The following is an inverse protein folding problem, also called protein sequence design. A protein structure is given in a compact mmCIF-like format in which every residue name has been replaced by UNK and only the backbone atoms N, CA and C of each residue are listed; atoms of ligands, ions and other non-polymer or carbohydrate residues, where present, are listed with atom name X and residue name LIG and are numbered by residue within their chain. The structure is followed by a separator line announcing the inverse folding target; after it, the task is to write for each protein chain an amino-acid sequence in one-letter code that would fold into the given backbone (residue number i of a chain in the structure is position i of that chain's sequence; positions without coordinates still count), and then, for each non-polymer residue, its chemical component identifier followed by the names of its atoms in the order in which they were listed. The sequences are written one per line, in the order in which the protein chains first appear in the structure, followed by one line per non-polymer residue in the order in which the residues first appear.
data_IF_470599083102
#
_entry.id   IF_470599083102
#
_cell.length_a   1.000
_cell.length_b   1.000
_cell.length_c   1.000
_cell.angle_alpha   90.00
_cell.angle_beta   90.00
_cell.angle_gamma   90.00
#
_symmetry.space_group_name_H-M   'P 1'
#
loop_
_entity.id
_entity.type
_entity.pdbx_description
1 polymer ?
#
# COMPACT_ATOMS: atom_id res chain seq x y z
N UNK A 1 40.63 -1.23 0.32
CA UNK A 1 40.09 -1.70 1.53
C UNK A 1 38.42 -1.90 0.99
N UNK A 2 37.69 -3.10 1.32
CA UNK A 2 35.99 -2.74 1.08
C UNK A 2 35.73 -1.76 2.12
N UNK A 3 33.97 -1.68 1.83
CA UNK A 3 33.16 -1.18 2.73
C UNK A 3 33.21 -1.29 4.47
N UNK A 4 32.79 -2.85 4.17
CA UNK A 4 32.18 -3.42 5.06
C UNK A 4 34.13 -3.72 6.00
N UNK A 5 34.74 -3.51 5.66
CA UNK A 5 36.12 -3.80 6.58
C UNK A 5 36.02 -2.18 6.65
N UNK A 6 36.43 -1.08 6.02
CA UNK A 6 35.99 -0.01 6.36
C UNK A 6 34.93 0.38 7.41
N UNK A 7 33.91 0.13 7.74
CA UNK A 7 32.92 0.30 8.53
C UNK A 7 33.59 -0.62 9.76
N UNK A 8 34.29 -1.73 9.84
CA UNK A 8 34.76 -2.72 11.01
C UNK A 8 35.78 -1.71 11.28
N UNK A 9 37.13 -1.47 11.37
CA UNK A 9 38.02 -0.44 11.40
C UNK A 9 37.38 0.86 12.36
N UNK A 10 36.15 1.73 11.85
CA UNK A 10 35.69 2.82 12.28
C UNK A 10 35.27 2.48 13.54
N UNK A 11 34.03 1.47 13.64
CA UNK A 11 33.89 0.85 14.55
C UNK A 11 34.59 0.28 16.13
N UNK A 12 35.75 0.11 15.95
CA UNK A 12 36.41 -0.62 16.56
C UNK A 12 36.81 0.98 17.29
N UNK A 13 37.29 1.64 16.27
CA UNK A 13 38.30 3.48 16.88
C UNK A 13 37.35 3.80 17.82
N UNK A 14 35.97 3.89 17.31
CA UNK A 14 34.46 4.61 17.91
C UNK A 14 34.42 3.77 19.57
N UNK A 15 34.58 2.60 19.48
CA UNK A 15 34.72 1.90 20.67
C UNK A 15 35.70 2.05 21.94
N UNK A 16 36.60 3.00 21.37
CA UNK A 16 38.03 2.59 21.94
C UNK A 16 39.13 1.59 22.01
N UNK A 17 38.98 0.65 20.79
CA UNK A 17 39.61 -0.60 20.26
C UNK A 17 40.74 -0.41 19.13
N UNK A 18 41.96 -1.41 19.47
CA UNK A 18 42.58 -1.53 18.31
C UNK A 18 42.00 -2.14 17.21
N UNK A 19 42.11 -1.78 15.92
CA UNK A 19 41.09 -2.15 15.06
C UNK A 19 42.02 -3.33 14.29
N UNK A 20 43.25 -3.68 15.00
CA UNK A 20 43.96 -5.09 14.32
C UNK A 20 44.44 -5.84 15.85
N UNK A 21 44.57 -5.23 16.75
CA UNK A 21 44.52 -5.98 18.09
C UNK A 21 43.37 -6.30 18.55
N UNK A 22 42.50 -5.53 18.64
CA UNK A 22 41.26 -5.33 19.26
C UNK A 22 41.70 -5.20 20.86
N UNK A 23 42.87 -4.87 21.23
CA UNK A 23 43.28 -4.64 22.43
C UNK A 23 42.76 -3.07 22.82
N UNK A 24 42.04 -2.71 23.91
CA UNK A 24 41.66 -1.03 24.26
C UNK A 24 42.37 -0.26 24.28
N UNK A 25 42.52 0.53 23.36
CA UNK A 25 43.04 2.13 23.10
C UNK A 25 43.49 2.69 24.86
N UNK A 26 44.59 3.26 24.97
CA UNK A 26 44.67 3.83 26.36
C UNK A 26 43.73 5.24 26.47
N UNK A 27 43.61 5.32 27.67
CA UNK A 27 42.03 6.40 27.78
C UNK A 27 42.54 7.73 27.58
N UNK A 28 44.31 8.42 27.89
CA UNK A 28 44.39 9.36 27.24
C UNK A 28 44.99 9.62 25.63
N UNK A 29 44.55 9.10 24.92
CA UNK A 29 44.50 8.85 23.33
C UNK A 29 43.49 10.15 22.74
N UNK A 30 43.66 10.54 21.67
CA UNK A 30 42.71 11.72 21.25
C UNK A 30 41.82 10.98 20.81
N UNK A 31 41.66 9.31 20.07
CA UNK A 31 41.05 8.55 19.45
C UNK A 31 39.65 8.82 20.86
N UNK A 32 39.89 8.86 22.05
CA UNK A 32 38.98 8.54 22.95
C UNK A 32 37.99 9.76 23.65
N UNK A 33 38.90 11.13 22.64
CA UNK A 33 38.20 12.20 22.49
C UNK A 33 36.55 12.36 22.28
N UNK A 34 35.92 12.95 23.10
CA UNK A 34 34.08 12.91 23.04
C UNK A 34 33.83 13.16 21.33
N UNK A 35 34.76 14.45 20.55
CA UNK A 35 34.45 14.75 19.66
C UNK A 35 34.99 14.25 18.62
N UNK A 36 36.17 13.04 18.71
CA UNK A 36 36.33 12.38 18.17
C UNK A 36 35.79 11.00 17.25
N UNK A 37 35.32 10.53 18.97
CA UNK A 37 34.01 9.29 18.58
C UNK A 37 32.88 9.96 17.84
N UNK A 38 32.24 10.99 18.00
CA UNK A 38 31.20 11.29 17.68
C UNK A 38 31.84 11.80 15.61
N UNK A 39 32.64 12.11 15.83
CA UNK A 39 32.99 12.30 14.14
C UNK A 39 33.13 11.29 13.54
N UNK A 40 33.85 10.03 13.87
CA UNK A 40 33.32 8.48 13.39
C UNK A 40 32.10 7.86 13.89
N UNK A 41 31.22 8.46 14.65
CA UNK A 41 30.26 7.65 14.39
C UNK A 41 29.72 8.47 12.86
N UNK A 42 29.67 9.68 12.89
CA UNK A 42 29.15 10.33 11.40
C UNK A 42 29.39 9.51 10.68
N UNK A 43 30.83 9.34 10.63
CA UNK A 43 31.35 9.01 9.33
C UNK A 43 30.56 7.66 9.08
N UNK A 44 30.44 6.48 10.00
CA UNK A 44 29.57 4.91 10.23
C UNK A 44 28.64 5.43 9.56
N UNK A 45 27.55 5.97 10.49
CA UNK A 45 26.41 6.05 9.59
C UNK A 45 26.03 7.05 8.46
N UNK A 46 27.26 7.65 7.86
CA UNK A 46 27.04 7.80 5.95
C UNK A 46 27.35 7.02 4.95
N UNK A 47 28.50 6.14 5.52
CA UNK A 47 28.95 4.95 5.48
C UNK A 47 27.62 4.04 4.96
N UNK A 48 27.09 3.61 6.10
CA UNK A 48 26.20 2.71 6.33
C UNK A 48 24.70 2.90 5.25
N UNK A 49 24.54 4.88 5.59
CA UNK A 49 23.35 4.83 4.66
C UNK A 49 23.64 5.00 3.06
N UNK A 50 25.39 5.05 3.09
CA UNK A 50 25.42 5.07 1.05
C UNK A 50 25.58 3.61 0.99
N UNK A 51 25.55 2.92 1.50
CA UNK A 51 25.74 1.20 1.87
C UNK A 51 24.28 1.10 1.20
N UNK A 52 23.07 1.32 2.09
CA UNK A 52 21.97 1.49 1.40
C UNK A 52 21.25 1.90 0.57
N UNK A 53 22.05 3.42 -0.12
CA UNK A 53 22.02 3.70 -1.69
C UNK A 53 22.40 3.01 -2.48
N UNK A 54 23.95 2.14 -2.03
CA UNK A 54 24.72 1.08 -3.20
C UNK A 54 23.88 -0.33 -3.46
N UNK A 55 22.46 -0.61 -2.64
CA UNK A 55 22.80 -1.55 -3.31
C UNK A 55 21.00 -1.55 -3.97
N UNK A 56 21.37 -0.81 -5.57
CA UNK A 56 21.04 -0.47 -6.59
C UNK A 56 21.49 -1.36 -7.45
N UNK A 57 21.92 -2.55 -7.31
CA UNK A 57 22.80 -3.06 -8.77
C UNK A 57 22.16 -4.33 -9.02
N UNK A 58 20.64 -4.13 -8.62
CA UNK A 58 19.57 -5.11 -9.31
C UNK A 58 19.51 -5.35 -11.09
N UNK A 59 20.53 -6.35 -11.48
CA UNK A 59 20.88 -6.46 -12.99
C UNK A 59 19.47 -7.86 -13.18
N UNK A 60 18.17 -7.13 -13.67
CA UNK A 60 17.44 -8.27 -13.85
C UNK A 60 17.07 -7.91 -15.33
N UNK A 61 17.21 -9.16 -16.13
CA UNK A 61 17.30 -8.73 -17.81
C UNK A 61 15.51 -8.52 -18.05
N UNK A 62 15.85 -6.81 -18.71
CA UNK A 62 14.09 -6.47 -19.25
C UNK A 62 13.28 -7.45 -19.84
N UNK A 63 14.25 -8.09 -21.25
CA UNK A 63 12.98 -9.09 -21.61
C UNK A 63 12.42 -10.23 -20.14
N UNK A 64 12.86 -10.66 -19.74
CA UNK A 64 12.34 -11.41 -18.28
C UNK A 64 11.54 -11.10 -18.02
N UNK A 65 11.58 -9.63 -17.55
CA UNK A 65 10.81 -8.90 -16.56
C UNK A 65 9.10 -8.77 -18.05
N UNK A 66 9.51 -8.27 -18.81
CA UNK A 66 8.50 -8.27 -19.70
C UNK A 66 7.68 -9.38 -20.35
N UNK A 67 8.64 -10.53 -20.18
CA UNK A 67 7.83 -12.20 -20.23
C UNK A 67 6.94 -12.10 -19.46
N UNK A 68 7.72 -12.22 -17.90
CA UNK A 68 6.79 -12.60 -16.82
C UNK A 68 5.47 -11.34 -16.37
N UNK A 69 5.65 -10.31 -16.98
CA UNK A 69 4.60 -8.97 -17.11
C UNK A 69 3.36 -9.67 -17.92
N UNK A 70 3.77 -10.27 -18.70
CA UNK A 70 2.82 -10.80 -20.26
C UNK A 70 2.03 -11.95 -19.76
N UNK A 71 2.58 -12.91 -19.01
CA UNK A 71 2.23 -13.92 -18.23
C UNK A 71 1.44 -13.86 -17.58
N UNK A 72 1.33 -12.82 -16.15
CA UNK A 72 0.67 -12.41 -15.59
C UNK A 72 -0.49 -11.85 -16.04
N UNK A 73 -0.37 -10.82 -17.50
CA UNK A 73 -1.91 -10.79 -18.44
C UNK A 73 -2.71 -11.90 -18.40
N UNK A 74 -1.87 -12.75 -19.37
CA UNK A 74 -2.62 -13.88 -19.61
C UNK A 74 -3.49 -15.05 -18.82
N UNK A 75 -3.29 -14.80 -17.79
CA UNK A 75 -3.38 -15.20 -16.33
C UNK A 75 -4.76 -14.21 -15.71
N UNK A 76 -5.19 -13.33 -16.24
CA UNK A 76 -5.99 -11.93 -16.04
C UNK A 76 -5.50 -11.53 -14.75
N UNK A 77 -3.96 -11.39 -14.25
CA UNK A 77 -3.50 -11.06 -13.19
C UNK A 77 -2.67 -9.57 -13.22
N UNK A 78 -2.97 -8.83 -11.65
CA UNK A 78 -2.21 -7.57 -11.85
C UNK A 78 -1.13 -7.92 -11.66
N UNK A 79 -0.02 -8.04 -12.21
CA UNK A 79 1.68 -8.08 -11.81
C UNK A 79 2.29 -6.68 -11.12
N UNK A 80 1.83 -6.77 -10.03
CA UNK A 80 2.56 -5.48 -8.54
C UNK A 80 3.75 -5.98 -8.39
N UNK A 81 4.68 -5.09 -7.52
CA UNK A 81 6.05 -5.37 -7.72
C UNK A 81 5.93 -6.44 -6.15
N UNK A 82 5.31 -6.86 -5.45
CA UNK A 82 5.07 -7.84 -4.24
C UNK A 82 5.00 -9.27 -5.54
N UNK A 83 4.19 -8.84 -6.56
CA UNK A 83 3.64 -10.28 -7.13
C UNK A 83 5.12 -10.47 -8.22
N UNK A 84 5.92 -9.61 -8.80
CA UNK A 84 7.11 -9.77 -9.14
C UNK A 84 8.37 -10.51 -8.42
N UNK A 85 8.20 -9.75 -7.37
CA UNK A 85 9.43 -10.47 -6.40
C UNK A 85 8.80 -11.70 -6.14
N UNK A 86 7.33 -11.79 -5.64
CA UNK A 86 7.35 -13.20 -5.17
C UNK A 86 7.32 -14.08 -6.48
N UNK A 87 7.41 -14.13 -7.54
CA UNK A 87 7.39 -14.88 -9.25
C UNK A 87 8.93 -15.33 -8.82
N UNK A 88 9.96 -14.28 -9.33
CA UNK A 88 11.17 -14.24 -9.53
C UNK A 88 12.01 -14.70 -8.22
N UNK A 89 11.65 -14.70 -6.97
CA UNK A 89 12.26 -15.67 -5.65
C UNK A 89 11.37 -16.76 -5.38
N UNK A 90 10.47 -16.74 -6.03
CA UNK A 90 9.84 -18.64 -6.40
C UNK A 90 9.07 -18.60 -5.06
N UNK A 91 8.78 -17.88 -4.62
CA UNK A 91 7.93 -17.80 -3.14
C UNK A 91 6.39 -18.94 -3.19
N UNK A 92 6.50 -20.07 -2.07
CA UNK A 92 5.28 -20.95 -2.44
C UNK A 92 3.68 -20.33 -2.53
N UNK A 93 3.50 -18.79 -2.45
CA UNK A 93 2.40 -18.47 -2.76
C UNK A 93 1.86 -18.85 -3.71
N UNK A 94 2.58 -18.79 -5.61
CA UNK A 94 2.26 -19.17 -6.63
C UNK A 94 2.00 -20.80 -6.33
N UNK A 95 0.58 -20.94 -6.88
CA UNK A 95 -0.10 -22.25 -6.60
C UNK A 95 -0.53 -22.30 -8.41
N UNK A 96 -0.65 -22.14 -9.34
CA UNK A 96 -1.49 -21.91 -10.60
C UNK A 96 0.43 -22.95 -11.20
N UNK A 97 0.14 -23.84 -12.14
CA UNK A 97 1.43 -24.75 -12.25
C UNK A 97 1.42 -23.75 -13.96
N UNK A 98 0.73 -22.87 -14.27
CA UNK A 98 1.37 -21.96 -15.25
C UNK A 98 2.38 -21.23 -15.02
N UNK A 99 2.23 -20.15 -13.40
CA UNK A 99 3.85 -19.63 -12.96
C UNK A 99 4.67 -20.63 -12.50
N UNK A 100 4.14 -21.80 -12.12
CA UNK A 100 5.50 -22.86 -11.22
C UNK A 100 6.26 -23.30 -12.56
N UNK A 101 5.34 -23.74 -13.43
CA UNK A 101 6.23 -24.52 -14.39
C UNK A 101 7.14 -23.35 -15.09
N UNK A 102 7.00 -22.27 -15.03
CA UNK A 102 7.45 -21.17 -15.98
C UNK A 102 9.12 -21.44 -15.84
N UNK A 103 10.26 -21.17 -16.39
CA UNK A 103 11.67 -20.76 -16.42
C UNK A 103 12.07 -19.95 -15.68
N UNK A 104 11.51 -18.48 -15.61
CA UNK A 104 12.07 -17.77 -14.88
C UNK A 104 11.28 -17.81 -13.17
N UNK A 105 10.80 -18.68 -12.87
CA UNK A 105 10.35 -18.64 -11.72
C UNK A 105 11.51 -19.38 -10.83
N UNK A 106 11.25 -18.27 -9.53
CA UNK A 106 12.81 -18.62 -8.87
C UNK A 106 14.10 -18.08 -9.49
N UNK A 107 14.06 -17.56 -10.64
CA UNK A 107 15.12 -17.61 -11.40
C UNK A 107 16.21 -16.41 -10.63
N UNK A 108 15.80 -15.69 -9.85
CA UNK A 108 16.76 -14.98 -9.28
C UNK A 108 16.64 -15.04 -7.35
N UNK A 109 16.44 -16.43 -6.67
CA UNK A 109 16.17 -16.54 -5.70
C UNK A 109 17.48 -16.68 -5.11
N UNK A 110 18.93 -16.75 -5.18
CA UNK A 110 19.65 -16.87 -4.50
C UNK A 110 20.50 -15.98 -4.76
N UNK A 111 20.44 -14.43 -5.51
CA UNK A 111 20.83 -13.15 -6.05
C UNK A 111 20.89 -12.19 -5.93
N UNK A 112 19.36 -11.69 -5.16
CA UNK A 112 18.47 -10.92 -4.71
C UNK A 112 17.83 -10.94 -3.03
N UNK A 113 17.96 -10.28 -2.21
CA UNK A 113 17.01 -10.19 -1.18
C UNK A 113 15.86 -9.85 -1.23
N UNK A 114 15.05 -10.05 -0.90
CA UNK A 114 13.29 -9.64 -1.16
C UNK A 114 13.14 -8.14 -1.09
N UNK A 115 13.92 -7.03 -0.19
CA UNK A 115 14.20 -6.24 -0.29
C UNK A 115 14.21 -5.37 -1.44
N UNK A 116 15.19 -5.42 -1.81
CA UNK A 116 16.34 -5.60 -2.82
C UNK A 116 15.67 -5.09 -4.36
N UNK A 117 14.47 -6.69 -4.25
CA UNK A 117 13.82 -6.60 -5.61
C UNK A 117 12.22 -5.50 -5.40
N UNK A 118 12.17 -5.08 -4.28
CA UNK A 118 10.87 -5.14 -4.01
C UNK A 118 11.00 -3.63 -4.53
N UNK A 119 12.25 -3.02 -4.08
CA UNK A 119 12.44 -1.41 -4.13
C UNK A 119 12.65 -1.28 -6.06
N UNK A 120 13.44 -2.19 -6.43
CA UNK A 120 13.84 -2.30 -7.59
C UNK A 120 12.59 -2.35 -8.36
N UNK A 121 11.13 -3.21 -8.19
CA UNK A 121 10.36 -3.61 -9.27
C UNK A 121 9.19 -2.02 -8.87
N UNK A 122 9.27 -1.55 -7.78
CA UNK A 122 8.79 -0.35 -7.34
C UNK A 122 9.27 0.95 -8.46
N UNK A 123 10.22 0.85 -8.28
CA UNK A 123 10.63 1.71 -9.26
C UNK A 123 10.87 1.49 -11.01
N UNK A 124 10.77 0.19 -11.14
CA UNK A 124 10.99 -0.04 -12.40
C UNK A 124 9.62 0.18 -13.36
N UNK A 125 8.36 -0.48 -12.09
CA UNK A 125 7.25 -0.31 -12.89
C UNK A 125 6.59 1.43 -12.56
N UNK A 126 7.14 2.20 -11.84
CA UNK A 126 7.00 3.33 -11.91
C UNK A 126 7.42 4.34 -12.84
N UNK A 127 8.89 4.08 -13.54
CA UNK A 127 9.20 4.64 -14.60
C UNK A 127 8.41 4.01 -15.95
N UNK A 128 7.99 2.99 -16.01
CA UNK A 128 7.53 2.82 -16.89
C UNK A 128 6.24 2.44 -16.58
N UNK A 129 5.35 3.41 -16.15
CA UNK A 129 3.79 3.86 -16.08
C UNK A 129 2.42 2.28 -16.11
N UNK A 130 3.76 1.06 -15.37
CA UNK A 130 3.03 -0.05 -14.66
C UNK A 130 2.44 0.11 -13.60
N UNK A 131 2.80 0.63 -12.85
CA UNK A 131 2.48 0.70 -11.58
C UNK A 131 0.67 0.67 -11.39
N UNK A 132 0.21 0.19 -10.42
CA UNK A 132 -1.45 0.41 -9.88
C UNK A 132 -1.80 1.90 -9.60
N UNK A 133 -0.81 2.68 -9.26
CA UNK A 133 -1.23 3.89 -9.13
C UNK A 133 -1.85 4.82 -10.05
N UNK A 134 -1.42 4.29 -11.76
CA UNK A 134 -2.26 5.00 -12.46
C UNK A 134 -3.07 3.80 -12.61
N UNK A 135 -3.61 2.71 -11.80
CA UNK A 135 -4.79 2.57 -12.00
C UNK A 135 -5.61 3.84 -11.15
N UNK A 136 -5.33 4.73 -11.22
CA UNK A 136 -6.42 5.88 -12.15
C UNK A 136 -7.00 4.63 -12.94
N UNK A 137 -8.01 3.34 -12.51
CA UNK A 137 -9.24 3.50 -13.16
C UNK A 137 -9.59 4.68 -13.47
N UNK A 138 -9.45 5.48 -14.97
CA UNK A 138 -10.32 6.64 -15.13
C UNK A 138 -11.97 5.82 -14.99
N UNK A 139 -12.49 5.58 -13.43
CA UNK A 139 -13.35 5.31 -13.25
C UNK A 139 -14.05 6.67 -13.29
N UNK A 140 -14.88 6.62 -14.67
CA UNK A 140 -15.36 8.02 -15.46
C UNK A 140 -16.79 8.41 -14.25
N UNK A 141 -16.76 7.35 -13.59
CA UNK A 141 -17.82 8.11 -12.09
C UNK A 141 -17.04 9.25 -11.21
N UNK A 142 -15.62 8.89 -11.27
CA UNK A 142 -15.00 9.65 -10.17
C UNK A 142 -14.90 11.32 -10.68
N UNK A 143 -15.17 11.42 -12.13
CA UNK A 143 -15.60 13.27 -12.55
C UNK A 143 -16.56 13.47 -12.19
N UNK A 144 -17.58 12.32 -11.90
CA UNK A 144 -18.76 13.44 -10.79
C UNK A 144 -18.74 13.97 -9.54
N UNK A 145 -18.75 15.63 -9.62
CA UNK A 145 -18.64 16.72 -8.84
C UNK A 145 -20.03 16.83 -7.88
N UNK A 146 -20.81 15.79 -8.39
CA UNK A 146 -22.07 15.68 -7.36
C UNK A 146 -21.96 16.06 -5.66
N UNK A 147 -21.40 15.50 -5.00
CA UNK A 147 -21.25 15.50 -3.60
C UNK A 147 -20.69 16.59 -3.36
N UNK A 148 -19.59 17.68 -4.21
CA UNK A 148 -18.06 18.95 -4.09
C UNK A 148 -18.81 20.05 -4.27
N UNK A 149 -20.63 20.14 -5.15
CA UNK A 149 -21.34 20.89 -5.29
C UNK A 149 -21.84 21.84 -3.99
N UNK A 150 -22.82 22.96 -4.10
CA UNK A 150 -23.21 23.63 -2.59
C UNK A 150 -23.99 22.32 -2.12
N UNK A 151 -24.15 22.54 -0.97
CA UNK A 151 -24.68 21.01 -0.03
C UNK A 151 -26.53 21.09 -0.09
N UNK A 152 -26.99 20.68 -0.80
CA UNK A 152 -28.93 20.46 -0.48
C UNK A 152 -29.25 19.30 0.15
N UNK A 153 -30.24 19.33 0.80
CA UNK A 153 -31.41 18.62 1.32
C UNK A 153 -32.41 19.22 1.36
N UNK A 154 -33.16 18.05 0.61
CA UNK A 154 -34.80 18.49 0.41
C UNK A 154 -35.71 17.20 0.90
N UNK A 155 -35.41 16.22 1.84
CA UNK A 155 -35.68 14.94 2.19
C UNK A 155 -36.52 15.78 3.80
N UNK A 156 -37.78 15.38 3.59
CA UNK A 156 -38.31 15.46 5.07
C UNK A 156 -38.10 14.69 5.94
N UNK A 157 -38.04 15.15 7.34
CA UNK A 157 -37.67 14.72 8.36
C UNK A 157 -38.44 13.36 8.72
N UNK A 158 -39.52 13.19 8.26
CA UNK A 158 -40.31 11.94 7.82
C UNK A 158 -39.14 10.69 7.10
N UNK A 159 -39.24 11.21 5.55
CA UNK A 159 -38.16 10.70 5.04
C UNK A 159 -36.81 9.94 5.54
N UNK A 160 -36.12 11.33 6.22
CA UNK A 160 -35.15 10.68 6.68
C UNK A 160 -35.28 9.76 7.98
N UNK A 161 -36.22 9.87 8.80
CA UNK A 161 -36.60 8.30 9.83
C UNK A 161 -36.39 7.06 8.66
N UNK A 162 -37.86 6.85 8.02
CA UNK A 162 -38.10 5.92 7.19
C UNK A 162 -36.77 5.55 6.29
N UNK A 163 -35.68 6.35 5.82
CA UNK A 163 -34.49 5.48 5.72
C UNK A 163 -33.85 5.03 5.99
N UNK A 164 -33.75 6.05 7.71
CA UNK A 164 -32.95 4.99 9.05
C UNK A 164 -33.41 3.55 8.89
N UNK A 165 -34.82 3.70 8.93
CA UNK A 165 -35.51 2.63 9.34
C UNK A 165 -34.95 1.44 8.56
N UNK A 166 -34.95 1.35 6.89
CA UNK A 166 -35.10 0.39 5.94
C UNK A 166 -33.24 -0.22 6.14
N UNK A 167 -32.53 1.09 6.54
CA UNK A 167 -31.25 0.97 6.83
C UNK A 167 -30.95 -0.22 8.01
N UNK A 168 -31.30 0.20 8.65
CA UNK A 168 -31.31 -0.39 10.06
C UNK A 168 -31.83 -2.10 10.10
N UNK A 169 -32.75 -2.46 9.03
CA UNK A 169 -33.54 -3.36 8.64
C UNK A 169 -32.49 -4.06 7.95
N UNK A 170 -31.29 -3.69 7.17
CA UNK A 170 -30.42 -4.62 6.33
C UNK A 170 -29.43 -5.15 7.29
N UNK A 171 -29.50 -5.00 8.73
CA UNK A 171 -28.34 -5.33 9.85
C UNK A 171 -26.64 -5.24 9.03
N UNK A 172 -25.90 -6.22 10.05
CA UNK A 172 -24.67 -6.18 9.67
C UNK A 172 -24.24 -7.83 9.73
N UNK A 173 -23.82 -8.28 8.55
CA UNK A 173 -23.37 -9.61 8.43
C UNK A 173 -22.00 -9.65 9.12
N UNK A 174 -20.57 -9.11 8.46
CA UNK A 174 -19.43 -9.36 9.19
C UNK A 174 -19.57 -9.57 10.87
N UNK A 175 -19.94 -10.34 11.49
CA UNK A 175 -20.09 -10.13 12.66
C UNK A 175 -18.37 -10.74 13.40
N UNK A 176 -18.04 -11.93 12.91
CA UNK A 176 -16.59 -12.37 13.20
C UNK A 176 -15.02 -12.23 12.64
N UNK A 177 -14.15 -12.59 13.34
CA UNK A 177 -12.89 -12.19 12.99
C UNK A 177 -12.28 -10.76 12.28
N UNK A 178 -13.17 -9.39 13.36
CA UNK A 178 -12.94 -8.11 12.59
C UNK A 178 -11.67 -7.53 13.55
N UNK A 179 -10.94 -7.06 12.18
CA UNK A 179 -9.80 -6.39 12.61
C UNK A 179 -10.33 -5.58 13.53
N UNK A 180 -9.28 -5.22 14.33
CA UNK A 180 -9.10 -3.59 15.40
C UNK A 180 -9.03 -2.12 14.18
N UNK A 181 -9.07 -2.08 12.99
CA UNK A 181 -9.05 -1.08 11.93
C UNK A 181 -10.55 -1.05 11.92
N UNK A 182 -11.16 -2.41 11.88
CA UNK A 182 -13.15 -2.51 11.65
C UNK A 182 -13.71 -1.89 12.64
N UNK A 183 -13.24 -2.68 13.54
CA UNK A 183 -13.99 -2.31 15.03
C UNK A 183 -13.89 -0.93 15.04
N UNK A 184 -12.83 -0.09 15.26
CA UNK A 184 -13.03 1.31 15.40
C UNK A 184 -13.49 2.30 14.54
N UNK A 185 -13.22 1.54 13.38
CA UNK A 185 -14.17 2.52 12.33
C UNK A 185 -15.86 2.22 12.92
N UNK A 186 -16.41 1.23 12.96
CA UNK A 186 -17.83 0.61 13.33
C UNK A 186 -18.41 1.47 14.79
N UNK A 187 -17.13 2.03 15.30
CA UNK A 187 -17.49 2.99 16.62
C UNK A 187 -18.48 4.17 15.95
N UNK A 188 -18.48 4.60 15.22
CA UNK A 188 -18.80 5.98 14.13
C UNK A 188 -19.81 5.50 13.09
N UNK A 189 -19.66 4.21 12.38
CA UNK A 189 -20.83 3.94 11.57
C UNK A 189 -20.20 2.69 11.39
N UNK A 190 -21.85 1.78 11.88
CA UNK A 190 -22.07 0.46 12.15
C UNK A 190 -21.53 -0.43 11.42
N UNK A 191 -22.17 -0.09 9.87
CA UNK A 191 -22.01 -0.98 9.00
C UNK A 191 -20.67 -0.35 8.26
N UNK A 192 -19.67 0.35 8.48
CA UNK A 192 -18.34 0.22 7.55
C UNK A 192 -17.93 -1.35 7.25
N UNK A 193 -17.40 -0.97 6.49
CA UNK A 193 -16.74 -2.53 5.64
C UNK A 193 -17.89 -3.62 5.14
N UNK A 194 -18.89 -3.47 5.49
CA UNK A 194 -19.97 -4.29 4.66
C UNK A 194 -20.13 -3.42 3.31
N UNK A 195 -20.31 -4.98 2.52
CA UNK A 195 -20.42 -5.10 0.94
C UNK A 195 -21.84 -4.42 0.64
N UNK A 196 -21.81 -3.72 -0.34
CA UNK A 196 -23.07 -2.70 -1.08
C UNK A 196 -24.22 -3.48 -1.33
N UNK A 197 -25.31 -4.39 -0.51
CA UNK A 197 -26.17 -4.64 -1.48
C UNK A 197 -27.25 -4.11 -2.06
N UNK A 198 -27.80 -4.74 -3.26
CA UNK A 198 -28.73 -4.08 -4.72
C UNK A 198 -29.34 -3.47 -3.85
N UNK A 199 -30.46 -4.00 -3.05
CA UNK A 199 -31.59 -3.37 -1.86
C UNK A 199 -30.61 -1.78 -1.23
N UNK A 200 -29.56 -1.87 -0.75
CA UNK A 200 -28.79 -0.64 -0.30
C UNK A 200 -28.64 0.64 -0.84
N UNK A 201 -28.53 -0.15 -2.30
CA UNK A 201 -27.95 0.73 -3.49
C UNK A 201 -29.12 1.15 -4.20
N UNK A 202 -29.97 0.69 -3.72
CA UNK A 202 -31.74 1.59 -4.18
C UNK A 202 -32.08 1.99 -3.33
N UNK A 203 -31.77 2.42 -2.39
CA UNK A 203 -32.17 3.21 -1.22
C UNK A 203 -31.38 4.61 -1.33
N UNK A 204 -29.32 4.11 -1.55
CA UNK A 204 -28.76 5.00 -1.96
C UNK A 204 -29.40 5.98 -3.71
N UNK A 205 -29.25 5.40 -4.21
CA UNK A 205 -29.85 5.88 -5.50
C UNK A 205 -30.90 6.86 -5.55
N UNK A 206 -32.18 6.22 -4.45
CA UNK A 206 -33.28 7.27 -4.27
C UNK A 206 -32.92 8.09 -3.77
N UNK A 207 -32.01 8.04 -2.23
CA UNK A 207 -31.91 9.30 -1.56
C UNK A 207 -31.14 10.62 -2.05
N UNK A 208 -30.14 10.28 -3.50
CA UNK A 208 -29.24 11.27 -3.92
C UNK A 208 -29.81 12.21 -4.76
N UNK A 209 -31.29 11.80 -5.00
CA UNK A 209 -32.03 12.56 -6.07
C UNK A 209 -32.57 13.87 -5.40
N UNK A 210 -32.40 13.46 -3.77
CA UNK A 210 -32.99 14.56 -2.44
C UNK A 210 -32.40 14.97 -2.18
N UNK A 211 -30.82 15.02 -2.11
CA UNK A 211 -29.34 15.35 -1.37
C UNK A 211 -28.12 15.22 -1.80
N UNK A 212 -27.53 16.09 -0.92
CA UNK A 212 -25.79 15.31 -1.77
C UNK A 212 -25.49 15.39 -0.32
N UNK A 213 -26.26 15.60 0.49
CA UNK A 213 -25.19 16.06 2.33
C UNK A 213 -24.76 14.58 2.42
N UNK A 214 -23.66 14.45 2.49
CA UNK A 214 -22.53 13.62 2.74
C UNK A 214 -22.47 13.01 3.94
N UNK A 215 -23.04 14.80 5.42
CA UNK A 215 -22.99 14.35 6.64
C UNK A 215 -24.45 13.21 6.94
N UNK A 216 -25.59 14.03 6.19
CA UNK A 216 -26.73 13.20 6.69
C UNK A 216 -26.90 11.90 5.78
N UNK A 217 -26.27 11.74 4.35
CA UNK A 217 -25.96 10.28 4.07
C UNK A 217 -25.43 9.13 4.76
N UNK A 218 -23.99 10.17 5.78
CA UNK A 218 -23.09 9.16 6.51
C UNK A 218 -23.85 8.16 7.92
N UNK A 219 -24.72 9.72 8.21
CA UNK A 219 -25.37 9.16 9.23
C UNK A 219 -26.51 7.91 9.00
N UNK A 220 -27.30 8.38 8.15
CA UNK A 220 -28.60 7.61 7.68
C UNK A 220 -28.06 6.42 7.47
N UNK A 221 -26.64 5.92 6.21
CA UNK A 221 -26.45 4.69 6.01
C UNK A 221 -25.49 4.26 6.92
N UNK A 222 -25.11 4.92 7.96
CA UNK A 222 -24.28 3.85 9.29
C UNK A 222 -22.66 3.55 8.61
N UNK A 223 -22.40 4.38 7.44
CA UNK A 223 -21.09 4.51 6.59
C UNK A 223 -20.19 5.57 6.73
N UNK A 224 -18.99 5.60 6.36
CA UNK A 224 -17.94 6.82 6.46
C UNK A 224 -18.20 7.40 4.93
N UNK A 225 -18.45 8.60 4.60
CA UNK A 225 -18.21 9.16 4.16
C UNK A 225 -17.53 9.52 2.43
N UNK A 226 -16.55 8.86 2.22
CA UNK A 226 -15.60 8.13 1.26
C UNK A 226 -16.53 7.33 0.92
N UNK A 227 -17.45 6.61 1.28
CA UNK A 227 -18.31 4.85 0.94
C UNK A 227 -19.27 5.65 0.30
N UNK A 228 -20.27 6.60 0.91
CA UNK A 228 -21.48 6.88 0.08
C UNK A 228 -20.61 7.59 -0.32
N UNK A 229 -19.83 8.66 -1.28
CA UNK A 229 -19.51 9.49 -2.46
C UNK A 229 -19.06 8.34 -3.40
N UNK A 230 -18.34 7.46 -3.26
CA UNK A 230 -17.70 6.41 -3.84
C UNK A 230 -19.22 5.66 -4.67
N UNK A 231 -19.80 5.32 -4.18
CA UNK A 231 -20.87 4.50 -4.74
C UNK A 231 -21.92 5.49 -5.19
N UNK A 232 -22.06 6.53 -4.66
CA UNK A 232 -23.66 7.65 -4.63
C UNK A 232 -22.30 8.15 -6.58
N UNK A 233 -21.35 8.80 -6.54
CA UNK A 233 -20.84 8.87 -7.80
C UNK A 233 -21.02 7.53 -9.06
N UNK A 234 -20.94 6.15 -8.49
CA UNK A 234 -21.27 5.12 -9.31
C UNK A 234 -22.59 5.02 -9.51
N UNK A 235 -23.42 5.29 -9.04
CA UNK A 235 -24.96 4.88 -9.11
C UNK A 235 -25.01 6.11 -10.27
N UNK A 236 -24.66 7.64 -10.23
CA UNK A 236 -25.13 8.37 -11.00
C UNK A 236 -24.19 8.20 -11.85
N UNK A 237 -23.53 7.89 -12.27
CA UNK A 237 -22.57 7.08 -13.51
C UNK A 237 -24.00 6.42 -14.33
N UNK A 238 -24.10 5.31 -13.68
CA UNK A 238 -24.49 4.30 -14.13
C UNK A 238 -25.78 5.02 -14.86
N UNK A 239 -26.61 5.27 -13.85
CA UNK A 239 -27.79 6.07 -13.79
C UNK A 239 -27.65 6.87 -15.33
N UNK A 240 -26.42 7.27 -15.83
CA UNK A 240 -26.43 8.81 -17.11
C UNK A 240 -26.50 7.54 -18.28
N UNK A 241 -25.69 6.14 -17.77
CA UNK A 241 -25.23 5.66 -18.98
C UNK A 241 -26.16 4.36 -19.38
N UNK A 242 -26.89 4.66 -18.83
CA UNK A 242 -28.14 3.56 -19.17
C UNK A 242 -29.27 3.73 -20.52
#
# INVERSE_FOLDING_TARGET
MDINKTIEILEALASGCSPTTGEMIENESILNERDVIRALQIAIDKLKTNKLKTISDVKIDETDIKSVIELFKEEEQNPTSNKLVGFFLGTRKFQSETFVSNQLYGKYRNLYQKGQLLDFFTRYLAENNLTNRNNEKNDPYKKIDFFQKETFNRLSEKAINQLKEKVDELGILKTENLSEYVQNARINHPRAYESWTDTEKELLSKAIEYTNDLDLLSDCFQRGKSSIESCGQKLIYESQNL
#
